data_IF_757530100204
#
_entry.id   IF_757530100204
#
_cell.length_a   1.000
_cell.length_b   1.000
_cell.length_c   1.000
_cell.angle_alpha   90.00
_cell.angle_beta   90.00
_cell.angle_gamma   90.00
#
_symmetry.space_group_name_H-M   'P 1'
#
loop_
_entity.id
_entity.type
_entity.pdbx_description
1 polymer ?
#
# COMPACT_ATOMS: atom_id res chain seq x y z
N UNK A 1 40.56 -29.79 10.20
CA UNK A 1 38.92 -29.09 10.37
C UNK A 1 39.70 -28.06 11.30
N UNK A 2 39.93 -26.56 11.36
CA UNK A 2 40.40 -26.04 12.02
C UNK A 2 39.57 -24.57 12.54
N UNK A 3 39.60 -24.56 13.59
CA UNK A 3 38.21 -23.17 14.12
C UNK A 3 38.49 -21.84 13.65
N UNK A 4 38.91 -21.57 12.80
CA UNK A 4 39.46 -20.46 12.31
C UNK A 4 39.02 -19.41 11.79
N UNK A 5 37.77 -19.98 10.74
CA UNK A 5 36.85 -19.64 9.96
C UNK A 5 35.86 -18.41 10.54
N UNK A 6 35.36 -18.54 11.64
CA UNK A 6 34.31 -17.57 12.38
C UNK A 6 34.99 -16.25 12.39
N UNK A 7 36.09 -16.54 12.88
CA UNK A 7 36.87 -15.18 14.00
C UNK A 7 37.36 -14.37 12.61
N UNK A 8 37.86 -15.29 11.29
CA UNK A 8 38.43 -14.53 10.49
C UNK A 8 37.22 -13.58 9.63
N UNK A 9 36.55 -14.33 9.65
CA UNK A 9 35.10 -13.44 8.69
C UNK A 9 34.52 -12.05 9.53
N UNK A 10 34.78 -12.37 10.90
CA UNK A 10 34.23 -10.98 11.90
C UNK A 10 34.91 -10.29 11.79
N UNK A 11 36.39 -10.42 11.84
CA UNK A 11 37.69 -9.50 12.07
C UNK A 11 37.70 -9.01 10.66
N UNK A 12 37.31 -9.39 9.54
CA UNK A 12 36.95 -9.12 7.48
C UNK A 12 36.04 -7.87 7.87
N UNK A 13 34.69 -8.33 8.34
CA UNK A 13 33.56 -7.43 8.50
C UNK A 13 33.66 -6.24 9.42
N UNK A 14 34.68 -6.07 10.16
CA UNK A 14 35.01 -5.19 11.23
C UNK A 14 35.92 -4.12 10.97
N UNK A 15 37.34 -5.06 10.27
CA UNK A 15 38.93 -4.01 9.47
C UNK A 15 37.51 -3.02 8.57
N UNK A 16 37.11 -4.06 7.31
CA UNK A 16 36.81 -3.14 6.31
C UNK A 16 35.95 -1.71 6.80
N UNK A 17 35.20 -1.37 7.87
CA UNK A 17 34.83 0.00 8.06
C UNK A 17 35.58 0.70 9.14
N UNK A 18 36.97 0.06 9.36
CA UNK A 18 37.46 1.61 9.66
C UNK A 18 38.55 1.55 8.54
N UNK A 19 38.83 1.02 7.91
CA UNK A 19 39.74 1.48 7.09
C UNK A 19 39.07 2.28 5.96
N UNK A 20 37.51 2.10 5.40
CA UNK A 20 37.03 2.86 4.84
C UNK A 20 37.01 4.23 5.78
N UNK A 21 37.16 4.13 6.96
CA UNK A 21 37.36 5.83 7.77
C UNK A 21 38.50 6.56 7.86
N UNK A 22 39.72 5.49 7.25
CA UNK A 22 40.44 5.92 7.17
C UNK A 22 41.35 6.46 5.86
N UNK A 23 40.06 6.21 4.59
CA UNK A 23 40.57 6.26 3.19
C UNK A 23 39.16 7.60 2.96
N UNK A 24 38.52 7.53 3.77
CA UNK A 24 37.39 8.99 3.87
C UNK A 24 38.05 10.41 4.59
N UNK A 25 39.52 10.27 5.24
CA UNK A 25 40.04 11.51 6.20
C UNK A 25 41.05 11.58 5.14
N UNK A 26 41.91 10.74 4.17
CA UNK A 26 43.02 11.70 3.25
C UNK A 26 42.08 11.73 1.99
N UNK A 27 42.08 12.91 1.33
CA UNK A 27 41.03 13.66 0.57
C UNK A 27 41.48 13.06 -1.05
N UNK A 28 41.06 12.17 -1.09
CA UNK A 28 41.10 11.20 -2.07
C UNK A 28 39.53 10.26 -2.40
N UNK A 29 38.98 11.36 -2.76
CA UNK A 29 37.59 10.64 -3.06
C UNK A 29 37.15 9.68 -4.31
N UNK A 30 38.13 9.25 -5.02
CA UNK A 30 38.14 8.05 -6.04
C UNK A 30 38.06 6.79 -4.56
N UNK A 31 39.09 6.63 -4.36
CA UNK A 31 39.41 5.77 -2.44
C UNK A 31 38.29 5.25 -1.94
N UNK A 32 37.80 6.46 -1.09
CA UNK A 32 36.40 6.27 -0.72
C UNK A 32 35.36 6.06 -1.30
N UNK A 33 35.06 6.16 -2.39
CA UNK A 33 33.92 5.78 -3.17
C UNK A 33 34.33 4.29 -3.75
N UNK A 34 35.69 3.66 -3.71
CA UNK A 34 35.99 2.18 -4.05
C UNK A 34 35.62 1.22 -2.62
N UNK A 35 36.15 2.15 -1.82
CA UNK A 35 36.00 1.36 -0.35
C UNK A 35 34.23 1.27 -0.21
N UNK A 36 33.34 1.95 -0.65
CA UNK A 36 31.75 2.33 -0.33
C UNK A 36 31.67 1.10 -1.51
N UNK A 37 31.84 1.26 -2.57
CA UNK A 37 31.20 0.07 -3.54
C UNK A 37 31.59 -1.03 -2.94
N UNK A 38 32.60 -1.49 -2.60
CA UNK A 38 32.85 -2.28 -1.92
C UNK A 38 32.30 -2.67 -0.37
N UNK A 39 32.02 -2.27 0.02
CA UNK A 39 30.71 -2.31 0.93
C UNK A 39 29.43 -2.79 0.58
N UNK A 40 28.69 -3.06 -0.99
CA UNK A 40 27.99 -3.43 -1.03
C UNK A 40 27.92 -4.53 -1.96
N UNK A 41 27.38 -5.46 -1.06
CA UNK A 41 27.63 -7.24 -2.19
C UNK A 41 26.19 -6.76 -3.34
N UNK A 42 26.68 -6.65 -4.87
CA UNK A 42 26.41 -6.56 -5.73
C UNK A 42 24.98 -7.18 -6.26
N UNK A 43 24.21 -6.18 -5.95
CA UNK A 43 23.02 -6.70 -5.74
C UNK A 43 21.43 -6.38 -6.75
N UNK A 44 21.10 -7.29 -7.40
CA UNK A 44 20.21 -7.18 -8.45
C UNK A 44 19.07 -5.80 -8.73
N UNK A 45 19.56 -4.92 -8.05
CA UNK A 45 18.88 -3.66 -8.42
C UNK A 45 19.94 -2.73 -8.74
N UNK A 46 21.00 -2.76 -8.62
CA UNK A 46 21.61 -2.01 -9.48
C UNK A 46 21.77 -2.18 -11.02
N UNK A 47 22.26 -4.04 -11.07
CA UNK A 47 21.93 -4.36 -12.50
C UNK A 47 21.16 -3.45 -13.07
N UNK A 48 19.61 -3.89 -12.38
CA UNK A 48 18.36 -3.60 -13.00
C UNK A 48 18.56 -2.21 -13.19
N UNK A 49 18.99 -0.83 -12.42
CA UNK A 49 19.60 0.56 -12.71
C UNK A 49 19.93 0.49 -14.33
N UNK A 50 21.12 -0.28 -14.09
CA UNK A 50 21.90 -0.32 -15.14
C UNK A 50 21.43 -0.43 -16.76
N UNK A 51 20.48 -1.35 -16.07
CA UNK A 51 19.69 -2.04 -17.46
C UNK A 51 18.57 -0.69 -18.36
N UNK A 52 17.80 -0.61 -16.95
CA UNK A 52 16.77 0.72 -17.26
C UNK A 52 17.57 2.30 -18.14
N UNK A 53 18.99 2.48 -17.59
CA UNK A 53 19.47 3.37 -18.06
C UNK A 53 20.04 3.50 -19.10
N UNK A 54 20.38 2.30 -19.64
CA UNK A 54 20.98 2.07 -21.07
C UNK A 54 19.45 1.80 -22.09
N UNK A 55 18.41 1.82 -21.33
CA UNK A 55 17.55 1.54 -22.18
C UNK A 55 16.60 3.38 -22.36
N UNK A 56 17.25 3.89 -23.79
CA UNK A 56 17.06 5.02 -23.87
C UNK A 56 15.98 5.22 -24.80
N UNK A 57 14.93 4.39 -25.03
CA UNK A 57 13.87 4.59 -25.55
C UNK A 57 12.71 5.04 -24.53
N UNK A 58 11.77 5.87 -25.39
CA UNK A 58 10.69 6.72 -23.96
C UNK A 58 9.56 5.82 -23.78
N UNK A 59 9.34 4.90 -25.07
CA UNK A 59 7.96 3.55 -25.11
C UNK A 59 8.94 2.67 -25.91
N UNK A 60 8.50 1.35 -25.41
CA UNK A 60 9.46 0.18 -25.84
C UNK A 60 8.06 -0.36 -27.39
N UNK A 61 7.42 0.00 -26.90
CA UNK A 61 6.04 -0.22 -28.16
C UNK A 61 5.10 0.85 -27.96
N UNK A 62 5.65 1.68 -29.23
CA UNK A 62 4.78 2.96 -29.53
C UNK A 62 3.72 2.81 -30.43
N UNK A 63 3.69 1.64 -31.10
CA UNK A 63 2.55 1.32 -32.07
C UNK A 63 1.44 0.90 -31.02
N UNK A 64 1.85 -0.17 -30.17
CA UNK A 64 1.14 -0.67 -29.11
C UNK A 64 0.50 0.50 -27.76
N UNK A 65 1.16 1.33 -27.60
CA UNK A 65 1.15 2.22 -26.36
C UNK A 65 -0.73 2.96 -26.45
N UNK A 66 -1.05 3.44 -27.66
CA UNK A 66 -2.17 4.27 -27.65
C UNK A 66 -2.96 3.10 -27.71
N UNK A 67 -3.17 1.62 -28.38
CA UNK A 67 -4.43 0.95 -27.69
C UNK A 67 -4.52 0.51 -26.62
N UNK A 68 -3.46 0.63 -26.16
CA UNK A 68 -3.22 -0.24 -24.17
C UNK A 68 -3.86 0.82 -23.14
N UNK A 69 -2.93 2.15 -23.82
CA UNK A 69 -3.91 3.17 -23.19
C UNK A 69 -5.17 3.16 -23.08
N UNK A 70 -6.00 3.14 -23.81
CA UNK A 70 -7.12 3.61 -23.96
C UNK A 70 -7.77 2.57 -23.30
N UNK A 71 -7.29 0.68 -23.41
CA UNK A 71 -7.74 -0.37 -22.70
C UNK A 71 -7.97 0.07 -20.93
N UNK A 72 -6.50 0.70 -20.85
CA UNK A 72 -6.39 0.93 -19.59
C UNK A 72 -7.08 2.02 -18.60
N UNK A 73 -7.27 3.04 -19.76
CA UNK A 73 -8.35 4.05 -19.45
C UNK A 73 -10.05 3.59 -18.64
N UNK A 74 -9.92 2.73 -20.26
CA UNK A 74 -11.33 2.03 -20.17
C UNK A 74 -11.61 0.94 -18.79
N UNK A 75 -10.63 0.40 -18.50
CA UNK A 75 -10.55 -0.69 -17.17
C UNK A 75 -10.39 0.20 -15.89
N UNK A 76 -10.30 1.92 -16.20
CA UNK A 76 -10.05 2.51 -14.43
C UNK A 76 -11.86 2.84 -14.87
N UNK A 77 -12.17 3.05 -15.79
CA UNK A 77 -13.72 3.36 -15.38
C UNK A 77 -14.92 2.06 -15.21
N UNK A 78 -14.12 1.16 -15.51
CA UNK A 78 -15.01 -0.45 -15.54
C UNK A 78 -14.99 -0.21 -13.69
N UNK A 79 -13.67 0.25 -13.53
CA UNK A 79 -13.23 0.20 -11.75
C UNK A 79 -13.86 0.84 -10.56
N UNK A 80 -13.86 1.85 -11.20
CA UNK A 80 -15.03 2.95 -10.70
C UNK A 80 -16.26 2.82 -10.53
N UNK A 81 -16.79 1.86 -11.74
CA UNK A 81 -18.26 1.75 -11.53
C UNK A 81 -18.44 0.82 -10.58
N UNK A 82 -17.60 -1.01 -10.24
CA UNK A 82 -17.65 -1.72 -10.07
C UNK A 82 -17.02 -2.02 -8.73
N UNK A 83 -15.75 -1.91 -8.45
CA UNK A 83 -15.13 -1.68 -7.54
C UNK A 83 -15.43 -1.65 -6.04
N UNK A 84 -16.65 -0.22 -6.18
CA UNK A 84 -17.13 0.34 -4.80
C UNK A 84 -18.61 -0.69 -4.23
N UNK A 85 -18.90 -1.64 -5.75
CA UNK A 85 -20.23 -2.05 -5.57
C UNK A 85 -20.90 -2.84 -3.80
N UNK A 86 -21.30 -2.88 -3.71
CA UNK A 86 -21.98 -3.40 -2.41
C UNK A 86 -21.48 -5.47 -2.96
N UNK A 87 -21.02 -5.78 -1.86
CA UNK A 87 -20.18 -7.19 -2.18
C UNK A 87 -21.86 -8.03 -1.69
N UNK A 88 -22.26 -9.40 -2.50
CA UNK A 88 -22.95 -9.98 -2.52
C UNK A 88 -22.69 -11.17 -1.37
N UNK A 89 -23.86 -12.32 -0.96
CA UNK A 89 -23.06 -13.09 -0.31
C UNK A 89 -22.33 -13.26 0.41
N UNK A 90 -22.25 -12.26 1.75
CA UNK A 90 -21.41 -12.01 2.62
C UNK A 90 -21.78 -12.97 3.92
N UNK A 91 -21.67 -13.82 3.81
CA UNK A 91 -21.69 -15.15 5.10
C UNK A 91 -21.37 -14.83 6.53
N UNK A 92 -22.64 -13.68 6.86
CA UNK A 92 -22.47 -13.41 8.56
C UNK A 92 -23.47 -13.80 8.99
N UNK A 93 -24.38 -14.06 8.31
CA UNK A 93 -26.04 -14.73 8.99
C UNK A 93 -26.35 -13.54 10.14
N UNK A 94 -27.02 -13.68 11.00
CA UNK A 94 -27.78 -12.83 11.50
C UNK A 94 -27.51 -11.22 12.10
N UNK A 95 -26.12 -11.26 11.76
CA UNK A 95 -24.68 -9.96 11.80
C UNK A 95 -24.60 -8.97 10.61
N UNK A 96 -25.20 -9.70 9.39
CA UNK A 96 -25.06 -9.58 8.15
C UNK A 96 -25.79 -7.68 8.12
N UNK A 97 -26.97 -7.17 8.58
CA UNK A 97 -27.04 -5.83 7.85
C UNK A 97 -26.25 -4.93 8.63
N UNK A 98 -25.17 -5.22 9.85
CA UNK A 98 -23.86 -4.63 10.12
C UNK A 98 -23.15 -4.30 9.73
N UNK A 99 -22.90 -5.93 9.34
CA UNK A 99 -21.53 -6.73 8.71
C UNK A 99 -21.46 -5.68 7.41
N UNK A 100 -22.48 -5.80 6.92
CA UNK A 100 -22.51 -5.49 5.42
C UNK A 100 -21.99 -4.26 4.98
N UNK A 101 -22.68 -3.44 5.27
CA UNK A 101 -22.39 -1.51 5.69
C UNK A 101 -20.25 -1.29 5.74
N UNK A 102 -20.27 -1.82 6.75
CA UNK A 102 -19.08 -1.73 7.31
C UNK A 102 -17.78 -2.32 6.29
N UNK A 103 -18.36 -3.69 5.74
CA UNK A 103 -17.27 -4.35 4.59
C UNK A 103 -17.65 -3.62 3.79
N UNK A 104 -18.50 -2.78 3.18
CA UNK A 104 -18.54 -1.86 1.64
C UNK A 104 -18.09 -0.39 1.97
N UNK A 105 -18.27 -0.01 3.51
CA UNK A 105 -16.69 1.22 3.22
C UNK A 105 -15.68 0.71 2.95
N UNK A 106 -15.08 0.23 3.81
CA UNK A 106 -13.96 -0.75 3.62
C UNK A 106 -13.20 -1.13 2.18
N UNK A 107 -14.08 -1.99 1.79
CA UNK A 107 -13.94 -1.85 0.17
C UNK A 107 -13.95 -0.33 -0.69
N UNK A 108 -14.64 -0.06 -0.50
CA UNK A 108 -14.72 1.50 -0.81
C UNK A 108 -13.50 2.27 -1.27
N UNK A 109 -13.10 2.10 0.21
CA UNK A 109 -11.91 3.05 0.62
C UNK A 109 -10.90 2.19 -0.01
N UNK A 110 -10.71 1.36 0.63
CA UNK A 110 -9.40 0.83 -0.30
C UNK A 110 -9.32 0.80 -2.10
N UNK A 111 -10.17 0.47 -2.37
CA UNK A 111 -10.38 0.42 -3.75
C UNK A 111 -10.19 2.27 -4.55
N UNK A 112 -11.07 3.23 -3.81
CA UNK A 112 -10.67 4.60 -3.89
C UNK A 112 -8.96 4.99 -3.83
N UNK A 113 -8.51 4.67 -3.02
CA UNK A 113 -7.10 5.38 -2.64
C UNK A 113 -5.91 3.87 -3.41
N UNK A 114 -6.52 3.11 -4.23
CA UNK A 114 -6.03 1.88 -5.09
C UNK A 114 -5.55 3.03 -6.34
N UNK A 115 -6.69 3.15 -6.78
CA UNK A 115 -6.96 3.87 -8.13
C UNK A 115 -7.02 4.81 -8.03
N UNK A 116 -6.60 6.11 -7.11
CA UNK A 116 -5.89 7.17 -7.32
C UNK A 116 -4.21 7.04 -7.01
N UNK A 117 -3.67 6.22 -6.63
CA UNK A 117 -2.58 5.43 -6.69
C UNK A 117 -1.80 5.59 -8.07
N UNK A 118 -2.63 4.68 -8.65
CA UNK A 118 -2.64 3.66 -9.76
C UNK A 118 -2.56 5.15 -11.02
N UNK A 119 -3.71 6.15 -10.81
CA UNK A 119 -3.63 7.35 -12.06
C UNK A 119 -2.60 8.39 -11.49
N UNK A 120 -2.18 8.26 -10.00
CA UNK A 120 -0.60 9.51 -9.87
C UNK A 120 0.25 8.95 -10.85
N UNK A 121 1.01 7.39 -9.84
CA UNK A 121 2.02 6.67 -10.70
C UNK A 121 2.26 6.54 -12.33
N UNK A 122 1.02 5.94 -13.27
CA UNK A 122 0.92 6.45 -14.13
C UNK A 122 1.16 7.72 -15.03
N UNK A 123 0.05 8.63 -14.20
CA UNK A 123 1.08 10.17 -14.81
C UNK A 123 2.48 10.63 -14.22
N UNK A 124 2.75 10.20 -13.32
CA UNK A 124 4.37 10.86 -13.12
C UNK A 124 5.06 9.86 -14.35
N UNK A 125 4.87 8.87 -14.29
CA UNK A 125 5.64 8.33 -15.42
C UNK A 125 5.40 8.37 -16.85
N UNK A 126 4.54 9.04 -17.12
CA UNK A 126 4.11 9.84 -18.51
C UNK A 126 5.05 10.97 -18.32
N UNK A 127 4.72 11.85 -17.28
CA UNK A 127 5.30 12.93 -17.32
C UNK A 127 7.25 12.97 -17.34
N UNK A 128 7.36 12.11 -16.86
CA UNK A 128 8.71 11.56 -17.32
C UNK A 128 9.42 11.29 -18.01
N UNK A 129 8.43 10.48 -18.80
CA UNK A 129 8.89 9.87 -19.99
C UNK A 129 8.77 10.64 -20.88
N UNK A 130 7.48 11.76 -21.28
CA UNK A 130 7.48 12.68 -22.05
C UNK A 130 8.39 13.24 -22.09
N UNK A 131 9.16 14.19 -20.85
CA UNK A 131 10.02 14.96 -20.44
C UNK A 131 11.99 14.47 -21.13
N UNK A 132 11.33 12.31 -21.10
CA UNK A 132 12.66 12.38 -21.74
C UNK A 132 12.78 11.68 -23.41
N UNK A 133 11.83 12.24 -24.09
CA UNK A 133 11.52 12.14 -25.11
C UNK A 133 11.68 13.10 -25.91
N UNK A 134 12.41 13.68 -27.39
CA UNK A 134 12.90 14.63 -28.10
C UNK A 134 11.56 15.35 -28.65
N UNK A 135 11.73 16.88 -28.19
CA UNK A 135 10.26 17.95 -28.26
C UNK A 135 9.64 17.77 -30.05
N UNK A 136 8.69 17.64 -29.62
CA UNK A 136 7.63 17.04 -30.84
C UNK A 136 7.87 15.58 -31.91
N UNK A 137 8.45 14.60 -30.72
CA UNK A 137 8.87 13.47 -31.69
C UNK A 137 7.20 12.75 -31.27
N UNK A 138 7.31 11.46 -32.19
CA UNK A 138 5.66 11.23 -32.07
C UNK A 138 5.39 10.95 -30.60
N UNK A 139 6.67 9.72 -30.17
CA UNK A 139 6.15 9.63 -28.52
C UNK A 139 5.88 10.77 -27.94
N UNK A 140 6.72 12.00 -27.99
CA UNK A 140 6.43 13.13 -27.31
C UNK A 140 4.45 13.35 -27.19
N UNK A 141 4.53 13.43 -28.34
CA UNK A 141 2.81 13.85 -28.53
C UNK A 141 1.64 13.05 -28.15
N UNK A 142 2.22 11.06 -28.14
CA UNK A 142 1.50 10.52 -27.55
C UNK A 142 1.28 10.52 -26.01
N UNK A 143 2.83 10.08 -25.36
CA UNK A 143 2.88 10.59 -23.86
C UNK A 143 2.05 11.94 -23.25
N UNK A 144 2.32 13.18 -24.26
CA UNK A 144 1.69 14.59 -23.38
C UNK A 144 -0.09 14.12 -24.16
N UNK A 145 -0.82 13.46 -25.05
CA UNK A 145 -1.86 13.49 -25.11
C UNK A 145 -2.47 12.26 -23.91
N UNK A 146 -1.75 11.46 -23.85
CA UNK A 146 -2.09 10.15 -22.40
C UNK A 146 -2.13 11.02 -20.77
N UNK A 147 -1.14 11.87 -20.65
CA UNK A 147 -0.90 12.86 -19.44
C UNK A 147 -2.38 13.38 -19.28
N UNK A 148 -2.09 13.84 -20.57
CA UNK A 148 -3.94 15.15 -20.62
C UNK A 148 -5.14 14.60 -20.24
N UNK A 149 -5.34 13.30 -20.83
CA UNK A 149 -5.98 12.62 -20.23
C UNK A 149 -6.33 12.03 -19.04
N UNK A 150 -5.33 11.96 -18.67
CA UNK A 150 -4.98 11.43 -16.79
C UNK A 150 -5.27 12.36 -16.21
N UNK A 151 -4.89 13.70 -16.36
CA UNK A 151 -4.69 14.98 -16.10
C UNK A 151 -6.32 15.30 -15.73
N UNK A 152 -7.27 15.08 -16.96
CA UNK A 152 -8.43 15.40 -16.96
C UNK A 152 -9.35 14.38 -15.70
N UNK A 153 -8.65 12.81 -15.67
CA UNK A 153 -9.36 12.41 -14.74
C UNK A 153 -9.51 12.62 -13.09
N UNK A 154 -8.12 13.13 -13.26
CA UNK A 154 -7.52 12.97 -11.56
C UNK A 154 -8.70 14.87 -10.75
N UNK A 155 -8.75 15.19 -11.56
CA UNK A 155 -9.64 16.37 -11.21
C UNK A 155 -10.82 16.34 -11.48
N UNK A 156 -11.24 15.60 -11.72
CA UNK A 156 -13.12 14.89 -11.71
C UNK A 156 -12.95 13.90 -10.35
N UNK A 157 -11.84 13.05 -10.35
CA UNK A 157 -12.29 12.33 -9.29
C UNK A 157 -11.82 12.51 -7.71
N UNK A 158 -11.02 14.15 -7.67
CA UNK A 158 -11.24 14.77 -6.73
C UNK A 158 -12.17 14.94 -5.40
N UNK A 159 -13.14 15.02 -6.62
CA UNK A 159 -14.44 15.88 -6.14
C UNK A 159 -15.32 15.06 -5.32
N UNK A 160 -15.21 14.03 -5.55
CA UNK A 160 -15.72 12.33 -4.28
C UNK A 160 -15.56 11.76 -3.01
N UNK A 161 -14.46 12.39 -2.90
CA UNK A 161 -13.54 12.17 -1.58
C UNK A 161 -14.40 11.88 -0.44
N UNK A 162 -14.58 10.94 -0.07
CA UNK A 162 -15.19 10.25 1.34
C UNK A 162 -16.21 11.43 2.04
N UNK A 163 -17.53 10.99 2.34
CA UNK A 163 -18.12 11.76 2.91
C UNK A 163 -17.95 10.80 4.46
N UNK A 164 -16.84 10.91 5.42
CA UNK A 164 -17.15 10.27 6.41
C UNK A 164 -19.00 10.50 7.23
N UNK A 165 -19.68 9.95 7.56
CA UNK A 165 -21.19 10.23 7.87
C UNK A 165 -20.93 11.07 9.03
N UNK A 166 -21.14 12.69 8.48
CA UNK A 166 -21.78 13.74 9.32
C UNK A 166 -21.91 13.18 10.78
N UNK A 167 -22.58 11.86 11.05
CA UNK A 167 -23.04 11.57 12.78
C UNK A 167 -21.94 10.62 13.54
N UNK A 168 -20.82 10.67 12.63
CA UNK A 168 -19.64 9.80 13.39
C UNK A 168 -18.78 11.23 14.27
N UNK A 169 -19.20 12.43 14.32
CA UNK A 169 -18.35 13.65 14.59
C UNK A 169 -18.65 14.45 15.77
N UNK A 170 -19.97 13.88 16.10
CA UNK A 170 -20.54 14.40 17.52
C UNK A 170 -20.29 14.22 18.72
N UNK A 171 -20.02 15.00 19.60
CA UNK A 171 -19.24 14.92 21.09
C UNK A 171 -20.58 14.01 22.04
N UNK A 172 -21.40 14.01 21.22
CA UNK A 172 -22.87 13.23 22.02
C UNK A 172 -22.76 11.73 22.19
N UNK A 173 -21.60 11.09 21.17
CA UNK A 173 -21.73 9.65 21.02
C UNK A 173 -20.66 9.49 22.28
N UNK A 174 -19.63 9.87 22.28
CA UNK A 174 -18.61 9.70 23.33
C UNK A 174 -19.07 10.22 24.72
N UNK A 175 -19.87 11.20 25.12
CA UNK A 175 -19.76 10.73 26.65
C UNK A 175 -21.08 9.92 27.00
N UNK A 176 -21.96 9.63 26.01
CA UNK A 176 -23.26 8.51 25.94
C UNK A 176 -22.30 7.07 26.41
N UNK A 177 -21.16 6.82 25.72
CA UNK A 177 -20.30 5.33 25.74
C UNK A 177 -19.35 5.85 26.62
N UNK A 178 -18.65 6.84 27.06
CA UNK A 178 -17.69 6.57 28.25
C UNK A 178 -18.89 6.74 29.44
N UNK A 179 -20.20 7.17 29.57
CA UNK A 179 -20.67 6.81 30.81
C UNK A 179 -21.14 5.46 31.05
N UNK A 180 -21.51 4.46 29.78
CA UNK A 180 -21.86 3.04 29.96
C UNK A 180 -20.78 2.39 30.14
N UNK A 181 -19.14 2.97 29.68
CA UNK A 181 -18.39 1.92 30.44
C UNK A 181 -17.99 2.47 32.07
N UNK A 182 -18.18 3.48 32.15
CA UNK A 182 -17.68 3.64 33.39
C UNK A 182 -18.80 3.00 34.67
N UNK A 183 -19.87 2.44 34.26
CA UNK A 183 -20.99 1.77 34.61
C UNK A 183 -20.74 0.23 34.81
N UNK A 184 -20.43 -0.18 33.42
CA UNK A 184 -19.29 -1.64 33.22
C UNK A 184 -18.33 -2.17 34.12
N UNK A 185 -17.47 -0.84 34.45
CA UNK A 185 -16.49 -0.99 35.03
C UNK A 185 -16.43 -1.41 36.31
N UNK A 186 -17.80 -1.09 37.23
CA UNK A 186 -17.53 -0.86 38.64
C UNK A 186 -17.90 -2.27 38.88
N UNK A 187 -18.34 -3.51 38.47
CA UNK A 187 -18.44 -4.75 38.91
C UNK A 187 -18.04 -5.59 38.27
N UNK A 188 -17.66 -6.58 38.74
CA UNK A 188 -17.01 -7.99 38.27
C UNK A 188 -17.32 -8.48 37.10
N UNK A 189 -18.89 -8.79 36.74
CA UNK A 189 -19.49 -8.95 36.18
C UNK A 189 -19.17 -8.38 34.89
N UNK A 190 -19.63 -6.80 35.45
CA UNK A 190 -19.47 -5.70 33.84
C UNK A 190 -18.22 -5.72 33.42
N UNK A 191 -17.49 -5.76 34.14
CA UNK A 191 -15.48 -5.84 33.77
C UNK A 191 -15.45 -7.13 32.79
N UNK A 192 -16.12 -8.27 33.23
CA UNK A 192 -16.24 -9.40 32.42
C UNK A 192 -16.96 -9.39 31.13
N UNK A 193 -18.20 -8.83 31.08
CA UNK A 193 -18.85 -8.10 29.68
C UNK A 193 -18.17 -8.02 28.72
N UNK A 194 -17.55 -6.86 29.39
CA UNK A 194 -16.70 -5.38 28.65
C UNK A 194 -15.48 -6.46 27.80
N UNK A 195 -15.03 -7.05 28.36
CA UNK A 195 -14.14 -8.04 28.16
C UNK A 195 -14.47 -8.74 26.87
N UNK A 196 -15.56 -9.12 26.74
CA UNK A 196 -16.34 -10.26 26.16
C UNK A 196 -17.02 -9.86 24.93
N UNK A 197 -17.56 -8.14 25.04
CA UNK A 197 -17.83 -7.48 23.71
C UNK A 197 -16.58 -7.15 23.07
N UNK A 198 -15.45 -6.21 23.87
CA UNK A 198 -14.03 -6.09 23.04
C UNK A 198 -13.79 -7.18 22.31
N UNK A 199 -13.63 -8.18 22.62
CA UNK A 199 -13.25 -9.76 22.03
C UNK A 199 -13.71 -9.58 20.59
N UNK A 200 -15.31 -9.67 21.05
CA UNK A 200 -16.01 -9.97 19.81
C UNK A 200 -15.97 -8.92 18.79
N UNK A 201 -16.02 -7.68 18.94
CA UNK A 201 -15.63 -6.54 18.04
C UNK A 201 -14.46 -6.22 17.54
N UNK A 202 -13.30 -6.92 18.56
CA UNK A 202 -11.96 -7.16 17.45
C UNK A 202 -12.45 -8.34 16.57
N UNK A 203 -12.72 -9.26 16.83
CA UNK A 203 -12.80 -10.56 15.80
C UNK A 203 -13.57 -10.19 14.75
N UNK A 204 -14.72 -9.13 14.84
CA UNK A 204 -15.87 -8.92 14.09
C UNK A 204 -14.73 -8.03 12.86
N UNK A 205 -14.18 -7.02 13.63
CA UNK A 205 -13.15 -6.14 12.73
C UNK A 205 -12.36 -6.50 11.79
N UNK A 206 -11.81 -7.54 12.63
CA UNK A 206 -10.83 -8.33 11.59
C UNK A 206 -11.22 -9.33 10.73
N UNK A 207 -12.67 -9.97 10.74
CA UNK A 207 -13.01 -10.22 9.88
C UNK A 207 -13.45 -9.25 8.60
N UNK A 208 -14.23 -8.19 9.18
CA UNK A 208 -14.45 -6.96 8.18
C UNK A 208 -13.10 -6.72 6.94
N UNK A 209 -12.07 -6.72 8.25
CA UNK A 209 -10.89 -5.96 7.13
C UNK A 209 -10.35 -7.10 6.20
N UNK A 210 -10.47 -8.32 6.63
CA UNK A 210 -9.82 -9.23 5.77
C UNK A 210 -10.67 -9.42 4.47
N UNK A 211 -12.46 -9.06 5.26
CA UNK A 211 -13.10 -10.01 2.94
C UNK A 211 -13.11 -8.68 2.50
N UNK A 212 -12.96 -7.40 2.92
CA UNK A 212 -12.71 -6.24 2.69
C UNK A 212 -11.72 -6.30 1.55
N UNK A 213 -10.19 -6.92 2.25
CA UNK A 213 -8.91 -6.83 1.04
C UNK A 213 -9.15 -7.61 0.22
N UNK A 214 -10.16 -9.11 0.51
CA UNK A 214 -9.53 -10.18 -0.28
C UNK A 214 -11.63 -9.92 -1.69
N UNK A 215 -12.34 -8.88 -1.16
CA UNK A 215 -12.70 -8.70 -2.64
C UNK A 215 -12.22 -7.40 -2.95
N UNK A 216 -11.54 -6.63 -2.83
CA UNK A 216 -10.86 -5.40 -3.25
C UNK A 216 -9.59 -6.27 -4.55
N UNK A 217 -8.86 -7.01 -3.61
CA UNK A 217 -8.24 -7.75 -4.70
C UNK A 217 -8.49 -8.28 -5.60
N UNK A 218 -9.65 -9.38 -5.57
CA UNK A 218 -10.38 -10.07 -6.74
C UNK A 218 -10.82 -8.84 -8.07
N UNK A 219 -11.74 -8.36 -7.01
CA UNK A 219 -11.81 -7.18 -8.23
C UNK A 219 -10.87 -6.12 -9.14
N UNK A 220 -9.57 -5.75 -8.74
CA UNK A 220 -8.10 -5.55 -9.09
C UNK A 220 -7.85 -6.36 -9.88
N UNK A 221 -7.72 -7.57 -9.18
CA UNK A 221 -7.11 -8.72 -10.15
C UNK A 221 -8.17 -8.90 -11.96
N UNK A 222 -9.26 -9.16 -11.76
CA UNK A 222 -10.32 -9.13 -12.38
C UNK A 222 -10.37 -7.74 -13.84
N UNK A 223 -10.03 -6.86 -13.46
CA UNK A 223 -10.46 -5.21 -13.69
C UNK A 223 -8.90 -4.69 -14.11
N UNK A 224 -7.73 -4.77 -13.66
CA UNK A 224 -6.86 -3.90 -13.57
C UNK A 224 -5.73 -4.21 -13.97
N UNK A 225 -4.98 -5.34 -13.36
CA UNK A 225 -3.78 -6.02 -13.32
C UNK A 225 -3.73 -6.24 -15.04
N UNK A 226 -4.41 -6.87 -15.72
CA UNK A 226 -4.05 -6.95 -17.18
C UNK A 226 -3.65 -6.26 -18.26
N UNK A 227 -4.64 -5.39 -17.83
CA UNK A 227 -4.69 -4.22 -18.67
C UNK A 227 -3.06 -2.91 -18.39
N UNK A 228 -2.97 -2.93 -17.03
CA UNK A 228 -1.74 -2.02 -16.47
C UNK A 228 -0.53 -2.89 -16.63
N UNK A 229 -0.47 -4.53 -16.50
CA UNK A 229 0.44 -5.27 -17.01
C UNK A 229 0.93 -5.24 -18.68
N UNK A 230 0.05 -5.03 -19.26
CA UNK A 230 0.17 -4.85 -20.73
C UNK A 230 0.62 -3.25 -21.01
N UNK A 231 -0.09 -2.43 -20.29
CA UNK A 231 0.05 -0.96 -20.38
C UNK A 231 2.30 -1.18 -20.02
N UNK A 232 2.27 -1.57 -19.13
CA UNK A 232 3.81 -1.43 -18.12
C UNK A 232 4.65 -1.90 -19.48
N UNK A 233 4.51 -3.38 -20.47
CA UNK A 233 5.15 -3.69 -21.50
C UNK A 233 5.17 -2.86 -22.43
N UNK A 234 4.25 -2.16 -22.80
CA UNK A 234 4.55 -1.07 -23.85
C UNK A 234 5.54 0.24 -23.42
N UNK A 235 5.24 0.44 -22.40
CA UNK A 235 5.87 1.41 -21.95
C UNK A 235 7.68 1.26 -21.82
N UNK A 236 7.97 -0.28 -21.15
CA UNK A 236 9.19 -0.81 -21.29
C UNK A 236 10.06 0.35 -20.59
N UNK A 237 11.05 -0.58 -19.47
CA UNK A 237 11.80 -0.19 -18.33
C UNK A 237 11.74 1.10 -17.10
N UNK A 238 10.40 0.26 -17.02
CA UNK A 238 9.65 1.38 -16.26
C UNK A 238 9.15 0.68 -14.85
N UNK A 239 10.31 -0.28 -14.29
CA UNK A 239 10.22 -0.84 -13.18
C UNK A 239 8.77 -1.99 -12.93
N UNK A 240 8.25 -2.05 -11.90
CA UNK A 240 7.25 -2.83 -11.91
C UNK A 240 6.08 -1.79 -11.26
N UNK A 241 4.74 -2.45 -12.38
CA UNK A 241 3.26 -2.00 -12.40
C UNK A 241 3.62 -2.00 -10.16
N UNK A 242 2.24 -0.59 -10.15
CA UNK A 242 1.37 -0.62 -8.72
C UNK A 242 0.44 -1.66 -8.46
N UNK A 243 1.04 -2.48 -7.59
CA UNK A 243 0.29 -4.07 -6.86
C UNK A 243 -0.49 -3.11 -5.73
N UNK A 244 -1.89 -3.20 -5.41
CA UNK A 244 -3.10 -3.44 -4.72
C UNK A 244 -2.40 -3.52 -3.02
N UNK A 245 -2.55 -2.76 -2.30
CA UNK A 245 -1.99 -3.16 -0.82
C UNK A 245 -2.61 -4.28 0.06
N UNK A 246 -3.30 -5.04 -0.70
CA UNK A 246 -4.11 -6.05 0.08
C UNK A 246 -3.16 -7.06 1.29
N UNK A 247 -1.81 -7.10 0.72
CA UNK A 247 -0.86 -7.35 2.02
C UNK A 247 -0.46 -6.89 3.03
N UNK A 248 -0.52 -4.97 2.90
CA UNK A 248 -0.17 -4.19 3.75
C UNK A 248 -1.63 -4.44 4.53
N UNK A 249 -2.54 -4.09 3.99
CA UNK A 249 -4.20 -4.63 4.97
C UNK A 249 -4.13 -5.63 6.07
N UNK A 250 -3.97 -6.45 5.10
CA UNK A 250 -4.03 -7.97 5.86
C UNK A 250 -2.90 -7.82 7.08
N UNK A 251 -1.36 -7.18 7.40
CA UNK A 251 -0.89 -6.98 8.34
C UNK A 251 -1.37 -6.21 9.14
N UNK A 252 -2.09 -5.00 8.73
CA UNK A 252 -2.59 -4.27 9.52
C UNK A 252 -3.67 -4.49 10.22
N UNK A 253 -4.59 -5.65 9.48
CA UNK A 253 -5.55 -6.67 10.25
C UNK A 253 -4.66 -7.18 11.17
N UNK A 254 -4.14 -7.90 10.59
CA UNK A 254 -3.08 -9.14 11.43
C UNK A 254 -2.41 -8.08 12.93
N UNK A 255 -1.88 -7.00 12.75
CA UNK A 255 -1.77 -6.48 13.89
C UNK A 255 -2.76 -5.61 14.76
N UNK A 256 -3.76 -5.39 14.14
CA UNK A 256 -5.11 -4.86 14.67
C UNK A 256 -5.68 -5.85 15.56
N UNK A 257 -5.53 -7.20 15.48
CA UNK A 257 -6.25 -8.47 15.83
C UNK A 257 -5.03 -8.61 17.32
N UNK A 258 -3.59 -8.84 17.05
CA UNK A 258 -2.71 -9.04 18.30
C UNK A 258 -3.02 -7.71 19.13
N UNK A 259 -3.06 -6.75 18.72
CA UNK A 259 -3.13 -5.61 19.36
C UNK A 259 -4.86 -5.57 20.35
N UNK A 260 -5.62 -5.62 20.11
CA UNK A 260 -6.62 -6.47 20.34
C UNK A 260 -7.01 -7.53 21.67
N UNK A 261 -6.00 -8.57 21.23
CA UNK A 261 -5.61 -9.67 21.95
C UNK A 261 -4.68 -9.67 23.09
N UNK A 262 -3.62 -8.27 22.74
CA UNK A 262 -2.45 -7.90 24.08
C UNK A 262 -3.33 -6.80 25.01
N UNK A 263 -4.12 -5.80 24.47
CA UNK A 263 -4.50 -4.58 24.92
C UNK A 263 -6.16 -4.89 25.66
N UNK A 264 -6.96 -5.73 25.12
CA UNK A 264 -7.84 -6.60 25.96
C UNK A 264 -7.53 -6.97 27.37
N UNK A 265 -6.47 -8.15 27.40
CA UNK A 265 -6.24 -8.57 28.93
C UNK A 265 -5.09 -7.33 29.74
N UNK A 266 -4.98 -6.61 28.74
CA UNK A 266 -3.79 -5.32 29.59
C UNK A 266 -4.86 -4.24 30.66
N UNK A 267 -5.88 -3.78 29.39
CA UNK A 267 -6.64 -2.81 30.34
C UNK A 267 -7.38 -3.63 31.29
N UNK A 268 -7.43 -4.54 30.95
CA UNK A 268 -8.46 -5.62 32.41
C UNK A 268 -7.46 -5.59 33.49
N UNK A 269 -6.30 -6.24 33.50
CA UNK A 269 -5.19 -6.03 34.15
C UNK A 269 -4.84 -4.64 35.05
N UNK A 270 -4.76 -4.14 34.34
CA UNK A 270 -5.09 -2.47 34.99
C UNK A 270 -6.28 -1.85 35.34
N UNK A 271 -7.23 -2.19 35.20
CA UNK A 271 -8.39 -1.91 35.54
C UNK A 271 -8.38 -2.85 37.12
N UNK A 272 -8.05 -3.76 37.16
CA UNK A 272 -8.26 -5.04 38.23
C UNK A 272 -7.38 -4.32 39.28
N UNK A 273 -6.36 -4.08 38.97
CA UNK A 273 -4.85 -3.45 39.85
C UNK A 273 -5.25 -1.79 40.17
N UNK A 274 -5.98 -1.03 39.96
CA UNK A 274 -6.44 0.28 40.28
C UNK A 274 -7.70 -0.09 41.45
N UNK A 275 -8.13 -0.51 41.37
CA UNK A 275 -9.43 -1.29 42.42
C UNK A 275 -9.18 -2.45 43.65
#
# INVERSE_FOLDING_TARGET
MTREEPSRRLLDRIAGPIDAFHVMTEADAAKANQALEGMVDGDSVEAEILEELLDSQPLAEPDAFPPLHRAFVRSLEVYNRNARRTPAGLSAGIFTPIVTPVVTLLTATVANSFQDRVIRDVRRLYLMREANSPMGSREHRMLASARRQLDALDANMARRGSAIPAFLVGGAVLSAVASTLNELLRSNLGRLGLLIVILLVTIGAFWCLVRAAAITRRRTRLILDQPMALLWEAIGGAGKPPHEPSRAFLAAATVLLILGWVLAPLAVAVIFSLT
#
